data_IF_219773723346
#
_entry.id   IF_219773723346
#
_cell.length_a   1.000
_cell.length_b   1.000
_cell.length_c   1.000
_cell.angle_alpha   90.00
_cell.angle_beta   90.00
_cell.angle_gamma   90.00
#
_symmetry.space_group_name_H-M   'P 1'
#
loop_
_entity.id
_entity.type
_entity.pdbx_description
1 polymer ?
#
# COMPACT_ATOMS: atom_id res chain seq x y z
N UNK A 1 21.84 4.85 -16.91
CA UNK A 1 22.49 5.53 -15.43
C UNK A 1 21.44 4.94 -14.27
N UNK A 2 21.92 3.34 -13.75
CA UNK A 2 20.88 2.63 -12.52
C UNK A 2 21.20 3.83 -11.18
N UNK A 3 20.72 4.93 -11.27
CA UNK A 3 20.91 5.80 -9.72
C UNK A 3 20.40 4.55 -8.60
N UNK A 4 21.72 4.39 -8.12
CA UNK A 4 21.02 3.69 -6.67
C UNK A 4 20.62 4.46 -5.79
N UNK A 5 19.36 3.87 -4.66
CA UNK A 5 18.66 4.54 -3.86
C UNK A 5 19.34 5.11 -2.94
N UNK A 6 20.60 4.52 -2.54
CA UNK A 6 21.43 5.29 -1.28
C UNK A 6 21.89 6.09 -1.83
N UNK A 7 21.88 7.15 -3.44
CA UNK A 7 23.01 7.59 -4.02
C UNK A 7 21.56 8.88 -4.18
N UNK A 8 20.39 8.66 -4.42
CA UNK A 8 19.20 9.57 -4.22
C UNK A 8 19.28 10.00 -2.47
N UNK A 9 19.06 9.16 -1.57
CA UNK A 9 19.20 9.30 -0.22
C UNK A 9 20.04 10.67 0.30
N UNK A 10 20.91 10.02 -0.59
CA UNK A 10 22.55 11.09 -0.14
C UNK A 10 22.43 12.42 -0.37
N UNK A 11 22.16 12.31 -2.25
CA UNK A 11 20.86 13.98 -2.47
C UNK A 11 20.20 14.28 -2.24
N UNK A 12 19.46 13.86 -1.14
CA UNK A 12 18.11 14.61 -1.23
C UNK A 12 17.70 13.71 0.37
N UNK A 13 17.98 14.52 1.23
CA UNK A 13 18.57 13.99 2.66
C UNK A 13 17.10 14.59 3.10
N UNK A 14 16.18 15.61 2.89
CA UNK A 14 14.50 15.56 3.33
C UNK A 14 13.79 14.69 2.67
N UNK A 15 14.11 13.63 1.73
CA UNK A 15 12.90 12.15 0.90
C UNK A 15 12.04 12.00 1.79
N UNK A 16 11.16 11.87 1.94
CA UNK A 16 10.09 11.56 2.34
C UNK A 16 9.44 10.08 1.69
N UNK A 17 9.54 10.37 0.63
CA UNK A 17 8.76 9.43 -0.36
C UNK A 17 9.82 9.48 -1.60
N UNK A 18 9.81 8.33 -1.90
CA UNK A 18 10.62 7.59 -3.63
C UNK A 18 9.36 6.61 -4.40
N UNK A 19 9.38 6.85 -5.46
CA UNK A 19 8.72 6.44 -6.21
C UNK A 19 9.50 5.84 -7.62
N UNK A 20 9.69 4.19 -7.62
CA UNK A 20 10.78 3.91 -8.99
C UNK A 20 9.74 3.34 -9.79
N UNK A 21 10.05 3.73 -10.88
CA UNK A 21 9.36 2.38 -12.47
C UNK A 21 10.46 1.73 -12.85
N UNK A 22 10.42 0.71 -12.90
CA UNK A 22 10.67 0.14 -14.38
C UNK A 22 10.09 -0.59 -14.98
N UNK A 23 10.61 -1.72 -15.86
CA UNK A 23 9.47 -2.29 -16.95
C UNK A 23 8.58 -2.93 -16.66
N UNK A 24 8.53 -3.57 -15.68
CA UNK A 24 7.47 -4.72 -15.22
C UNK A 24 6.85 -4.32 -13.89
N UNK A 25 7.65 -3.90 -12.95
CA UNK A 25 7.15 -3.28 -11.58
C UNK A 25 7.45 -1.84 -11.21
N UNK A 26 6.58 -1.12 -10.35
CA UNK A 26 6.72 0.39 -10.01
C UNK A 26 6.93 -0.09 -8.34
N UNK A 27 7.60 0.55 -7.65
CA UNK A 27 7.49 0.45 -5.90
C UNK A 27 7.50 2.12 -5.12
N UNK A 28 6.80 2.12 -4.74
CA UNK A 28 6.77 3.30 -3.84
C UNK A 28 7.19 3.40 -2.37
N UNK A 29 8.41 4.07 -1.99
CA UNK A 29 9.08 3.49 -0.46
C UNK A 29 8.85 4.87 0.34
N UNK A 30 8.13 4.68 1.18
CA UNK A 30 8.20 5.73 2.32
C UNK A 30 9.35 5.66 3.26
N UNK A 31 9.87 6.57 3.28
CA UNK A 31 11.50 7.75 3.38
C UNK A 31 11.99 8.16 4.72
N UNK A 32 10.58 7.89 5.66
CA UNK A 32 10.33 9.00 6.93
C UNK A 32 11.96 9.00 7.68
N UNK A 33 11.88 10.10 8.45
CA UNK A 33 13.22 10.48 9.08
C UNK A 33 14.02 9.97 9.85
N UNK A 34 12.69 8.79 10.86
CA UNK A 34 13.32 7.61 11.63
C UNK A 34 13.19 6.40 10.71
N UNK A 35 13.33 6.11 9.73
CA UNK A 35 13.04 4.69 8.85
C UNK A 35 14.70 4.43 8.86
N UNK A 36 14.69 2.74 9.58
CA UNK A 36 15.80 2.41 9.49
C UNK A 36 17.06 2.15 8.24
N UNK A 37 15.79 2.26 6.81
CA UNK A 37 16.40 2.31 5.47
C UNK A 37 18.11 3.33 6.11
N UNK A 38 17.29 4.83 5.95
CA UNK A 38 18.09 5.75 6.25
C UNK A 38 19.40 5.47 6.86
N UNK A 39 19.27 4.89 7.81
CA UNK A 39 20.37 4.11 9.17
C UNK A 39 21.36 3.61 8.43
N UNK A 40 20.16 2.42 7.64
CA UNK A 40 21.34 1.55 7.01
C UNK A 40 22.53 1.66 5.93
N UNK A 41 24.00 1.80 6.31
CA UNK A 41 25.13 2.17 5.71
C UNK A 41 25.19 0.88 4.62
N UNK A 42 24.31 -0.49 5.20
CA UNK A 42 24.44 -1.09 3.91
C UNK A 42 23.67 -1.18 3.14
N UNK A 43 24.44 -1.37 1.73
CA UNK A 43 23.54 -1.76 0.20
C UNK A 43 21.89 -2.30 0.06
N UNK A 44 21.45 -0.96 0.11
CA UNK A 44 19.75 -1.37 -0.19
C UNK A 44 19.60 -1.94 -1.55
N UNK A 45 20.13 -2.54 -2.05
CA UNK A 45 19.66 -3.32 -3.17
C UNK A 45 18.15 -3.46 -3.52
N UNK A 46 17.65 -2.72 -4.57
CA UNK A 46 16.42 -3.40 -5.25
C UNK A 46 16.51 -3.28 -6.77
N UNK A 47 16.25 -4.79 -7.04
CA UNK A 47 16.07 -5.43 -8.36
C UNK A 47 14.83 -5.18 -8.88
N UNK A 48 14.31 -4.60 -9.45
CA UNK A 48 12.79 -4.54 -10.17
C UNK A 48 12.83 -4.81 -11.40
N UNK A 49 14.13 -5.72 -12.10
CA UNK A 49 13.49 -6.56 -13.30
C UNK A 49 13.12 -8.22 -13.11
N UNK A 50 13.25 -8.42 -12.33
CA UNK A 50 12.88 -9.70 -11.21
C UNK A 50 12.12 -9.82 -10.59
N UNK A 51 10.89 -10.50 -10.80
CA UNK A 51 9.72 -10.42 -9.81
C UNK A 51 9.66 -11.24 -8.96
N UNK A 52 10.83 -12.18 -8.99
CA UNK A 52 10.75 -13.79 -8.30
C UNK A 52 12.08 -13.28 -7.24
N UNK A 53 12.45 -12.50 -6.94
CA UNK A 53 13.59 -12.01 -6.30
C UNK A 53 13.45 -10.55 -5.47
N UNK A 54 12.52 -9.52 -6.53
CA UNK A 54 11.49 -9.04 -5.44
C UNK A 54 10.43 -9.70 -4.92
N UNK A 55 9.79 -10.34 -4.87
CA UNK A 55 8.65 -10.56 -3.85
C UNK A 55 9.80 -11.60 -2.86
N UNK A 56 10.54 -12.61 -2.90
CA UNK A 56 11.32 -12.87 -1.95
C UNK A 56 11.57 -11.66 -1.00
N UNK A 57 12.21 -10.90 -1.08
CA UNK A 57 12.55 -9.62 -0.67
C UNK A 57 11.77 -8.83 0.32
N UNK A 58 10.72 -9.03 -0.53
CA UNK A 58 9.66 -7.87 0.27
C UNK A 58 8.49 -9.49 0.96
N UNK A 59 8.75 -10.49 0.99
CA UNK A 59 8.85 -11.89 2.02
C UNK A 59 9.36 -11.96 2.96
N UNK A 60 10.54 -11.25 3.02
CA UNK A 60 11.10 -11.55 4.14
C UNK A 60 10.76 -10.43 5.05
N UNK A 61 10.36 -10.96 6.34
CA UNK A 61 10.30 -9.73 7.61
C UNK A 61 11.18 -9.09 8.58
N UNK A 62 12.51 -9.95 8.42
CA UNK A 62 13.54 -9.62 9.03
C UNK A 62 14.63 -8.60 8.00
N UNK A 63 13.62 -8.12 6.58
CA UNK A 63 14.22 -7.37 5.80
C UNK A 63 13.63 -6.00 6.27
N UNK A 64 14.50 -5.05 6.15
CA UNK A 64 14.00 -3.04 6.20
C UNK A 64 12.85 -2.94 5.25
N UNK A 65 13.51 -3.41 4.17
CA UNK A 65 12.88 -3.16 3.13
C UNK A 65 11.18 -3.28 3.30
N UNK A 66 10.43 -4.55 3.12
CA UNK A 66 9.02 -4.69 3.36
C UNK A 66 8.27 -3.57 4.00
N UNK A 67 8.70 -3.25 5.11
CA UNK A 67 8.38 -2.07 5.93
C UNK A 67 8.02 -1.10 5.35
N UNK A 68 8.62 -0.87 4.42
CA UNK A 68 9.02 0.88 3.79
C UNK A 68 8.82 0.81 2.71
N UNK A 69 7.54 0.00 1.83
CA UNK A 69 7.26 -0.80 0.74
C UNK A 69 5.76 -0.25 1.12
N UNK A 70 5.22 0.81 0.75
CA UNK A 70 3.69 0.76 0.56
C UNK A 70 3.09 0.42 -0.48
N UNK A 71 3.05 1.03 -1.52
CA UNK A 71 2.99 0.37 -3.30
C UNK A 71 3.52 -0.04 -4.15
N UNK A 72 3.05 -1.28 -4.35
CA UNK A 72 3.22 -2.48 -5.62
C UNK A 72 2.79 -2.48 -6.05
N UNK A 73 3.21 -2.10 -8.07
CA UNK A 73 2.38 -2.36 -9.28
C UNK A 73 3.36 -3.65 -9.86
N UNK A 74 2.42 -4.39 -10.48
CA UNK A 74 3.33 -5.42 -11.27
C UNK A 74 2.66 -6.01 -12.31
N UNK A 75 3.81 -5.48 -13.81
CA UNK A 75 3.24 -5.36 -15.12
C UNK A 75 3.66 -6.11 -16.29
N UNK A 76 3.57 -7.31 -15.71
CA UNK A 76 4.93 -8.50 -16.25
C UNK A 76 3.94 -8.60 -17.87
N UNK A 77 3.30 -8.43 -18.44
CA UNK A 77 2.55 -7.97 -18.95
C UNK A 77 3.30 -7.36 -20.54
N UNK A 78 4.66 -6.59 -19.97
CA UNK A 78 4.77 -5.43 -21.22
C UNK A 78 5.93 -6.34 -21.62
N UNK A 79 6.31 -7.28 -21.16
CA UNK A 79 8.05 -8.61 -21.42
C UNK A 79 6.80 -9.63 -21.83
N UNK A 80 6.26 -9.71 -21.82
CA UNK A 80 5.06 -10.82 -22.32
C UNK A 80 4.70 -10.42 -23.92
N UNK A 81 4.34 -9.57 -24.17
CA UNK A 81 3.91 -8.84 -25.82
C UNK A 81 5.02 -8.65 -26.41
N UNK A 82 6.11 -8.45 -25.63
CA UNK A 82 7.32 -8.56 -26.52
C UNK A 82 8.11 -9.67 -26.52
N UNK A 83 7.48 -10.81 -26.30
CA UNK A 83 7.90 -12.34 -26.64
C UNK A 83 9.34 -12.78 -26.06
N UNK A 84 9.06 -11.75 -24.67
CA UNK A 84 10.47 -11.89 -23.71
C UNK A 84 9.94 -12.62 -22.61
N UNK A 85 8.98 -13.22 -22.49
CA UNK A 85 8.14 -13.75 -20.99
C UNK A 85 7.50 -14.91 -21.52
N UNK A 86 8.13 -16.62 -21.28
CA UNK A 86 7.18 -17.43 -21.04
C UNK A 86 5.96 -17.68 -20.38
N UNK A 87 4.76 -18.15 -20.71
CA UNK A 87 3.63 -18.38 -20.11
C UNK A 87 4.00 -19.20 -18.06
N UNK A 88 4.76 -20.16 -18.70
CA UNK A 88 5.10 -21.32 -17.59
C UNK A 88 5.52 -20.45 -16.49
N UNK A 89 6.63 -19.38 -16.44
CA UNK A 89 7.34 -18.54 -15.87
C UNK A 89 6.83 -17.62 -15.49
N UNK A 90 5.81 -16.98 -16.13
CA UNK A 90 4.66 -15.92 -15.55
C UNK A 90 3.64 -16.23 -14.14
N UNK A 91 3.42 -17.70 -14.79
CA UNK A 91 2.35 -18.71 -13.92
C UNK A 91 3.41 -18.60 -12.57
N UNK A 92 4.78 -19.08 -12.20
CA UNK A 92 5.53 -18.97 -11.04
C UNK A 92 5.83 -17.42 -10.57
N UNK A 93 6.11 -16.60 -11.49
CA UNK A 93 5.81 -15.47 -11.09
C UNK A 93 4.20 -14.96 -10.06
N UNK A 94 3.41 -14.91 -10.81
CA UNK A 94 2.07 -14.85 -9.90
C UNK A 94 2.40 -15.72 -9.03
N UNK A 95 2.07 -16.64 -8.39
CA UNK A 95 2.41 -17.42 -7.44
C UNK A 95 3.62 -17.19 -6.23
N UNK A 96 4.48 -16.77 -7.11
CA UNK A 96 5.41 -16.31 -6.10
C UNK A 96 4.98 -14.40 -5.14
N UNK A 97 3.98 -14.03 -5.98
CA UNK A 97 3.50 -12.57 -5.87
C UNK A 97 2.82 -12.69 -4.82
N UNK A 98 1.67 -14.40 -4.57
CA UNK A 98 0.59 -14.67 -3.79
C UNK A 98 1.72 -14.88 -2.49
N UNK A 99 2.04 -15.63 -2.70
CA UNK A 99 3.35 -16.15 -1.33
C UNK A 99 4.10 -14.76 -0.53
N UNK A 100 4.33 -13.97 -1.18
CA UNK A 100 4.70 -12.85 -0.69
C UNK A 100 3.48 -11.75 -0.39
N UNK A 101 1.92 -11.75 -0.56
CA UNK A 101 1.17 -11.23 0.10
C UNK A 101 0.56 -11.83 1.26
N UNK A 102 1.09 -12.87 1.22
CA UNK A 102 0.48 -13.81 2.29
C UNK A 102 1.84 -13.75 4.07
N UNK A 103 2.82 -13.41 3.40
CA UNK A 103 3.67 -12.63 4.56
C UNK A 103 4.10 -11.16 4.60
N UNK A 104 3.80 -10.34 3.30
CA UNK A 104 3.64 -8.64 4.03
C UNK A 104 2.36 -8.58 4.62
N UNK A 105 2.92 -7.87 5.54
CA UNK A 105 2.11 -6.95 6.23
C UNK A 105 2.13 -5.62 6.04
N UNK A 106 2.86 -4.63 5.49
CA UNK A 106 3.19 -3.79 4.94
C UNK A 106 3.17 -2.87 3.90
N UNK A 107 2.23 -3.60 2.90
CA UNK A 107 1.94 -3.13 1.39
C UNK A 107 0.58 -2.43 1.78
N UNK A 108 0.26 -1.26 1.38
CA UNK A 108 -1.17 -0.83 1.69
C UNK A 108 -1.56 -0.85 0.29
N UNK A 109 -1.31 -1.31 -0.98
CA UNK A 109 -1.86 -1.24 -2.12
C UNK A 109 -0.90 -2.21 -2.94
N UNK A 110 -1.80 -3.03 -3.67
CA UNK A 110 -0.85 -3.92 -4.78
C UNK A 110 -1.64 -4.36 -6.05
N UNK A 111 -1.50 -3.67 -7.01
CA UNK A 111 -1.98 -3.82 -8.24
C UNK A 111 -1.24 -4.83 -9.20
N UNK A 112 -1.49 -6.00 -9.82
CA UNK A 112 -1.03 -6.76 -11.10
C UNK A 112 -1.84 -6.61 -12.19
N UNK A 113 -1.31 -6.91 -13.33
CA UNK A 113 -1.91 -6.70 -14.82
C UNK A 113 -1.72 -8.43 -15.25
N UNK A 114 -2.69 -8.98 -15.18
CA UNK A 114 -2.77 -10.27 -15.81
C UNK A 114 -3.70 -10.39 -17.40
N UNK A 115 -2.55 -11.31 -17.72
CA UNK A 115 -3.23 -11.91 -19.22
C UNK A 115 -4.92 -12.52 -19.29
N UNK A 116 -5.60 -12.23 -19.61
CA UNK A 116 -6.76 -12.71 -19.73
C UNK A 116 -6.87 -14.16 -19.37
N UNK A 117 -6.05 -14.99 -20.36
CA UNK A 117 -6.14 -16.64 -19.98
C UNK A 117 -5.54 -16.98 -19.07
N UNK A 118 -5.37 -16.26 -18.02
CA UNK A 118 -4.64 -16.52 -16.56
C UNK A 118 -5.42 -15.95 -15.56
N UNK A 119 -7.15 -15.35 -15.94
CA UNK A 119 -7.50 -14.44 -15.21
C UNK A 119 -8.72 -15.52 -14.18
N UNK A 120 -8.25 -16.42 -13.74
CA UNK A 120 -8.23 -17.83 -12.75
C UNK A 120 -7.43 -17.14 -11.59
N UNK A 121 -6.51 -16.77 -11.39
CA UNK A 121 -5.81 -16.03 -10.43
C UNK A 121 -6.69 -14.58 -9.79
N UNK A 122 -7.28 -14.40 -10.25
CA UNK A 122 -8.19 -13.39 -9.56
C UNK A 122 -9.06 -13.29 -8.01
N UNK A 123 -9.42 -14.57 -8.09
CA UNK A 123 -10.03 -14.93 -6.47
C UNK A 123 -8.59 -15.35 -5.72
N UNK A 124 -7.32 -16.01 -6.12
CA UNK A 124 -6.38 -15.88 -5.09
C UNK A 124 -5.73 -14.63 -5.23
N UNK A 125 -5.99 -13.32 -5.63
CA UNK A 125 -5.37 -12.49 -5.16
C UNK A 125 -6.46 -11.87 -4.48
N UNK A 126 -7.30 -11.47 -4.92
CA UNK A 126 -8.76 -11.02 -4.36
C UNK A 126 -8.71 -11.20 -3.15
N UNK A 127 -9.06 -12.68 -2.15
CA UNK A 127 -8.53 -12.74 -1.01
C UNK A 127 -7.78 -12.10 -0.11
N UNK A 128 -6.87 -10.78 -0.37
CA UNK A 128 -5.61 -10.41 0.44
C UNK A 128 -6.51 -9.13 0.63
N UNK A 129 -7.64 -8.62 -0.64
CA UNK A 129 -8.02 -7.51 -0.53
C UNK A 129 -8.76 -6.98 0.98
N UNK A 130 -8.64 -5.41 1.30
CA UNK A 130 -9.14 -5.50 2.93
C UNK A 130 -8.35 -5.96 3.73
N UNK A 131 -7.54 -6.41 3.21
CA UNK A 131 -6.41 -7.36 4.81
C UNK A 131 -6.07 -6.12 5.27
N UNK A 132 -5.56 -6.48 6.94
CA UNK A 132 -5.03 -5.33 7.94
C UNK A 132 -3.45 -5.41 7.62
N UNK A 133 -3.04 -4.15 7.46
CA UNK A 133 -1.73 -4.08 7.43
C UNK A 133 -1.35 -3.96 8.95
N UNK A 134 0.15 -3.67 8.96
CA UNK A 134 1.02 -3.31 10.17
C UNK A 134 1.01 -1.81 10.08
N UNK A 135 0.88 -1.22 9.06
CA UNK A 135 0.72 0.70 9.08
C UNK A 135 -0.59 1.04 9.35
N UNK A 136 -0.67 2.09 10.45
CA UNK A 136 -1.65 2.60 11.23
C UNK A 136 -1.95 3.74 10.55
N UNK A 137 -3.10 4.31 10.38
CA UNK A 137 -3.07 5.70 10.62
C UNK A 137 -3.39 6.56 11.67
N UNK A 138 -2.45 7.47 11.79
CA UNK A 138 -2.56 8.21 13.01
C UNK A 138 -3.55 8.92 13.29
N UNK A 139 -4.21 9.09 14.40
CA UNK A 139 -5.12 9.83 14.64
C UNK A 139 -4.75 11.28 14.10
N UNK A 140 -5.98 11.82 13.77
CA UNK A 140 -5.69 13.46 13.06
C UNK A 140 -5.52 14.46 14.21
N UNK A 141 -4.61 15.45 14.28
CA UNK A 141 -4.77 16.45 15.45
C UNK A 141 -5.80 16.58 16.01
N UNK A 142 -6.77 16.78 15.22
CA UNK A 142 -8.10 17.53 15.62
C UNK A 142 -8.99 16.32 15.96
N UNK A 143 -8.91 15.20 15.95
CA UNK A 143 -9.52 14.18 17.02
C UNK A 143 -8.41 14.05 18.19
N UNK A 144 -7.06 14.25 18.20
CA UNK A 144 -6.65 14.15 19.56
C UNK A 144 -6.97 15.28 20.27
N UNK A 145 -7.32 16.49 19.56
CA UNK A 145 -7.34 17.70 20.35
C UNK A 145 -9.16 17.81 20.89
N UNK A 146 -10.01 16.93 20.18
CA UNK A 146 -11.07 17.04 20.78
C UNK A 146 -11.26 15.62 21.95
N UNK A 147 -10.49 14.88 22.02
CA UNK A 147 -10.41 13.81 22.89
C UNK A 147 -9.65 14.44 24.21
N UNK A 148 -8.56 15.04 23.73
CA UNK A 148 -7.99 15.58 25.64
C UNK A 148 -8.96 16.61 25.66
N UNK A 149 -9.48 17.71 24.96
CA UNK A 149 -10.49 18.64 25.44
C UNK A 149 -11.96 18.39 26.14
N UNK A 150 -12.10 16.95 25.67
CA UNK A 150 -13.50 16.31 26.22
C UNK A 150 -13.13 15.49 27.96
N UNK A 151 -11.89 14.74 27.38
CA UNK A 151 -11.35 14.38 28.90
C UNK A 151 -10.72 15.53 30.23
N UNK A 152 -10.85 16.47 29.44
CA UNK A 152 -10.07 17.89 30.87
C UNK A 152 -10.90 18.83 30.94
N UNK A 153 -12.29 18.90 29.88
CA UNK A 153 -13.13 20.00 30.17
C UNK A 153 -13.58 19.89 31.52
N UNK A 154 -13.45 21.12 32.32
CA UNK A 154 -14.12 21.52 33.83
C UNK A 154 -15.79 21.11 33.58
N UNK A 155 -15.93 20.04 34.65
CA UNK A 155 -17.74 19.93 34.77
C UNK A 155 -18.20 21.17 35.16
N UNK A 156 -18.86 22.11 34.40
CA UNK A 156 -19.77 22.66 34.67
C UNK A 156 -20.84 21.98 35.48
N UNK A 157 -21.11 21.49 36.22
CA UNK A 157 -22.13 20.91 37.34
C UNK A 157 -23.31 22.24 37.48
N UNK A 158 -24.39 21.91 36.47
CA UNK A 158 -26.05 22.22 36.97
C UNK A 158 -26.28 21.18 37.56
N UNK A 159 -26.54 21.06 38.65
CA UNK A 159 -26.96 20.29 39.72
C UNK A 159 -27.44 18.59 39.57
N UNK A 160 -27.99 18.37 38.49
CA UNK A 160 -28.92 16.89 38.27
C UNK A 160 -28.80 15.87 38.01
N UNK A 161 -27.36 15.74 38.15
CA UNK A 161 -26.79 14.22 37.61
C UNK A 161 -25.43 13.92 38.92
N UNK A 162 -25.47 13.47 40.16
CA UNK A 162 -24.52 13.12 41.01
C UNK A 162 -24.14 11.79 40.31
N UNK A 163 -24.57 10.64 39.64
CA UNK A 163 -24.02 9.56 39.29
C UNK A 163 -23.00 9.73 38.00
N UNK A 164 -23.20 10.56 37.43
CA UNK A 164 -22.18 10.76 36.23
C UNK A 164 -21.07 11.27 36.20
N UNK A 165 -20.79 12.11 37.69
CA UNK A 165 -19.54 12.98 37.82
C UNK A 165 -18.58 11.70 38.41
N UNK A 166 -18.71 11.00 39.33
CA UNK A 166 -18.01 10.21 39.91
C UNK A 166 -16.98 9.63 38.72
N UNK A 167 -17.54 9.03 37.58
CA UNK A 167 -16.68 8.34 36.72
C UNK A 167 -15.68 9.36 35.94
N UNK A 168 -16.55 10.27 35.60
CA UNK A 168 -15.41 11.02 35.18
C UNK A 168 -14.37 12.00 36.02
N UNK A 169 -14.80 11.81 36.96
CA UNK A 169 -13.55 12.39 38.13
C UNK A 169 -12.31 11.28 38.00
N UNK A 170 -12.31 10.17 37.23
CA UNK A 170 -11.14 9.35 37.15
C UNK A 170 -10.01 9.20 35.70
N UNK A 171 -10.98 10.27 34.56
CA UNK A 171 -10.39 10.55 33.29
C UNK A 171 -9.48 11.71 33.56
N UNK A 172 -10.02 12.35 34.54
CA UNK A 172 -9.16 13.72 34.94
C UNK A 172 -7.91 13.28 35.32
N UNK A 173 -7.39 12.24 35.89
CA UNK A 173 -5.87 11.89 35.90
C UNK A 173 -5.15 11.29 35.05
N UNK A 174 -5.50 11.39 33.71
CA UNK A 174 -5.25 10.29 32.43
C UNK A 174 -3.65 11.09 32.29
N UNK A 175 -2.43 10.63 32.58
CA UNK A 175 -1.19 11.40 32.34
C UNK A 175 -0.81 10.95 30.98
N UNK A 176 0.46 11.70 30.17
CA UNK A 176 0.59 11.68 29.18
C UNK A 176 0.89 10.56 28.60
N UNK A 177 1.46 9.93 29.19
CA UNK A 177 1.69 8.42 29.15
C UNK A 177 0.33 7.76 28.78
N UNK A 178 -0.42 7.48 29.26
CA UNK A 178 -2.25 6.84 29.21
C UNK A 178 -2.46 7.57 27.81
N UNK A 179 -2.25 8.87 27.72
CA UNK A 179 -3.16 9.84 26.22
C UNK A 179 -2.42 8.94 25.15
N UNK A 180 -0.79 9.07 25.49
CA UNK A 180 0.02 7.98 24.02
C UNK A 180 -0.43 6.45 23.94
N UNK A 181 -1.04 5.96 24.77
CA UNK A 181 -1.05 4.93 24.68
C UNK A 181 -2.65 4.49 23.94
N UNK A 182 -3.54 5.32 24.55
CA UNK A 182 -5.04 5.85 24.46
C UNK A 182 -4.83 5.94 22.61
N UNK A 183 -4.28 6.59 22.26
CA UNK A 183 -3.89 6.98 20.80
C UNK A 183 -3.17 6.67 20.45
N UNK A 184 -2.39 5.48 20.61
CA UNK A 184 -1.62 4.06 19.93
C UNK A 184 -2.33 3.37 19.72
N UNK A 185 -3.67 2.72 20.61
CA UNK A 185 -4.41 2.03 20.73
C UNK A 185 -5.41 2.03 19.69
N UNK A 186 -5.98 3.54 19.83
CA UNK A 186 -7.06 3.86 18.46
C UNK A 186 -5.97 3.94 17.43
N UNK A 187 -5.62 3.67 17.00
CA UNK A 187 -4.94 3.78 15.07
C UNK A 187 -5.36 2.35 14.49
N UNK A 188 -6.03 3.16 13.25
CA UNK A 188 -6.62 2.08 12.86
C UNK A 188 -5.43 1.38 12.16
N UNK A 189 -5.35 0.11 11.63
CA UNK A 189 -4.51 -0.44 10.73
C UNK A 189 -5.20 0.40 8.92
N UNK A 190 -4.69 0.43 8.16
CA UNK A 190 -4.76 0.76 6.99
C UNK A 190 -4.73 -0.65 5.93
N UNK A 191 -5.79 -0.73 5.34
CA UNK A 191 -6.40 -1.78 4.74
C UNK A 191 -5.20 -2.01 3.81
N UNK A 192 -5.18 -2.88 3.04
CA UNK A 192 -4.31 -3.53 1.96
C UNK A 192 -5.47 -3.19 0.63
N UNK A 193 -5.25 -2.70 -0.55
CA UNK A 193 -5.96 -1.97 -1.65
C UNK A 193 -5.38 -3.43 -2.43
N UNK A 194 -5.90 -4.35 -2.83
CA UNK A 194 -5.41 -5.14 -4.23
C UNK A 194 -6.50 -4.97 -5.66
N UNK A 195 -6.13 -4.82 -6.34
CA UNK A 195 -6.13 -4.25 -7.74
C UNK A 195 -5.97 -5.28 -8.95
N UNK A 196 -6.97 -5.78 -9.73
CA UNK A 196 -6.20 -6.89 -10.83
C UNK A 196 -6.41 -6.25 -11.92
N UNK A 197 -5.61 -6.22 -12.95
CA UNK A 197 -6.06 -5.80 -14.19
C UNK A 197 -6.00 -6.90 -15.44
N UNK A 198 -7.09 -7.00 -15.89
CA UNK A 198 -6.81 -7.68 -17.38
C UNK A 198 -6.32 -6.99 -18.56
N UNK A 199 -5.68 -7.82 -19.35
CA UNK A 199 -5.18 -7.45 -20.41
C UNK A 199 -5.35 -8.40 -21.68
N UNK A 200 -6.19 -7.96 -22.61
CA UNK A 200 -6.14 -8.71 -23.59
C UNK A 200 -4.27 -9.01 -24.59
N UNK A 201 -3.98 -10.34 -24.60
CA UNK A 201 -2.85 -10.85 -25.34
C UNK A 201 -2.71 -10.57 -27.25
N UNK A 202 -4.18 -10.08 -27.63
CA UNK A 202 -4.27 -10.57 -28.68
C UNK A 202 -4.07 -8.91 -29.03
N UNK A 203 -2.86 -8.86 -30.04
CA UNK A 203 -3.43 -7.08 -31.05
C UNK A 203 -4.50 -6.68 -31.36
N UNK A 204 -4.95 -5.79 -30.78
CA UNK A 204 -5.92 -4.85 -30.30
C UNK A 204 -6.45 -5.16 -32.48
N UNK A 205 -7.11 -6.07 -32.64
CA UNK A 205 -7.74 -5.69 -34.07
C UNK A 205 -8.98 -4.63 -33.77
N UNK A 206 -8.60 -3.44 -34.37
CA UNK A 206 -9.52 -2.23 -34.22
C UNK A 206 -11.18 -2.46 -33.75
N UNK A 207 -11.70 -4.30 -33.47
CA UNK A 207 -13.09 -4.06 -33.54
C UNK A 207 -13.38 -4.46 -32.10
N UNK A 208 -12.26 -4.84 -31.19
CA UNK A 208 -12.90 -5.07 -29.43
C UNK A 208 -13.14 -4.28 -28.65
N UNK A 209 -12.86 -2.38 -29.26
CA UNK A 209 -13.38 -1.51 -28.47
C UNK A 209 -14.36 -1.64 -27.89
N UNK A 210 -15.62 -2.13 -29.36
CA UNK A 210 -16.80 -1.81 -28.83
C UNK A 210 -17.26 -2.78 -27.49
N UNK A 211 -16.85 -3.74 -27.14
CA UNK A 211 -17.09 -5.06 -25.95
C UNK A 211 -16.81 -4.12 -24.57
N UNK A 212 -15.74 -3.59 -24.59
CA UNK A 212 -15.18 -3.31 -23.30
C UNK A 212 -15.38 -1.63 -22.97
N UNK A 213 -16.19 -1.02 -23.92
CA UNK A 213 -16.81 -0.23 -22.96
C UNK A 213 -18.41 -0.06 -23.03
N UNK A 214 -18.94 -1.15 -23.30
CA UNK A 214 -20.52 -1.67 -22.44
C UNK A 214 -20.26 -2.66 -21.99
N UNK A 215 -19.19 -2.87 -20.95
CA UNK A 215 -18.93 -3.45 -19.54
C UNK A 215 -18.80 -2.81 -18.00
N UNK A 216 -18.32 -1.10 -18.42
CA UNK A 216 -17.70 -0.10 -17.88
C UNK A 216 -18.95 0.75 -17.73
N UNK A 217 -20.07 0.97 -18.35
CA UNK A 217 -21.08 1.65 -18.21
C UNK A 217 -22.29 0.94 -17.38
N UNK A 218 -22.15 -0.58 -17.22
CA UNK A 218 -22.83 -1.19 -16.43
C UNK A 218 -23.10 -1.07 -14.98
N UNK A 219 -21.54 -0.43 -14.39
CA UNK A 219 -21.39 -0.11 -12.77
C UNK A 219 -20.69 0.97 -12.66
N UNK A 220 -20.98 1.98 -12.90
CA UNK A 220 -21.00 3.82 -12.07
C UNK A 220 -19.14 3.92 -12.10
N UNK A 221 -18.00 3.35 -12.64
CA UNK A 221 -16.87 2.77 -12.82
C UNK A 221 -16.48 4.53 -13.60
N UNK A 222 -16.06 5.71 -13.34
CA UNK A 222 -15.69 6.80 -13.77
C UNK A 222 -14.88 5.85 -15.15
N UNK A 223 -14.53 6.23 -16.29
CA UNK A 223 -13.85 6.03 -17.36
C UNK A 223 -12.75 7.64 -17.42
N UNK A 224 -12.05 7.15 -16.93
CA UNK A 224 -10.84 8.25 -16.93
C UNK A 224 -10.09 8.05 -18.59
N UNK A 225 -10.28 8.57 -19.29
CA UNK A 225 -10.24 8.63 -20.65
C UNK A 225 -8.81 9.93 -20.69
N UNK A 226 -7.66 9.17 -20.94
CA UNK A 226 -6.78 9.96 -21.31
C UNK A 226 -6.97 11.23 -22.43
N UNK A 227 -6.38 12.37 -22.39
CA UNK A 227 -6.71 13.26 -23.62
C UNK A 227 -5.45 13.48 -24.22
N UNK A 228 -5.81 12.60 -25.47
CA UNK A 228 -5.10 13.10 -26.49
C UNK A 228 -4.42 14.48 -27.07
N UNK A 229 -2.77 13.74 -26.72
CA UNK A 229 -2.00 15.21 -27.08
C UNK A 229 -1.75 15.27 -28.18
N UNK A 230 -1.99 15.97 -29.36
CA UNK A 230 -2.11 16.46 -30.62
C UNK A 230 -0.80 16.61 -31.05
#
# INVERSE_FOLDING_TARGET
MELSVPSILRSCPNLSELSLSGDMVDIQLILNQSHPIRQSRREFRLNLDLIVSLSRSLSNTSNLLPKSVRRLRVRPINRLLRGQFDPPVLKSCLNNLLGMLDKNRSLSYFEVTVPSRLMNFFENFRKFNLRPTHNTRNLSLESKTAFISAVLAPTTATQAVRNVVQERSSLHKLSQDMLCQIFTYAQTPVPLQVFIRSQSTKRVSKNCRKHYQLWTERRGFPVVSRPQIR
#
